data_IF_502689794381
#
_entry.id   IF_502689794381
#
_cell.length_a   1.000
_cell.length_b   1.000
_cell.length_c   1.000
_cell.angle_alpha   90.00
_cell.angle_beta   90.00
_cell.angle_gamma   90.00
#
_symmetry.space_group_name_H-M   'P 1'
#
loop_
_entity.id
_entity.type
_entity.pdbx_description
1 polymer ?
#
# COMPACT_ATOMS: atom_id res chain seq x y z
N UNK A 1 -46.45 31.55 3.36
CA UNK A 1 -46.17 30.41 3.08
C UNK A 1 -44.81 29.85 2.45
N UNK A 2 -43.93 30.86 2.65
CA UNK A 2 -41.89 30.38 2.18
C UNK A 2 -41.51 29.44 2.75
N UNK A 3 -41.76 29.91 4.35
CA UNK A 3 -40.65 29.31 5.71
C UNK A 3 -41.31 28.18 5.84
N UNK A 4 -42.27 27.37 5.87
CA UNK A 4 -42.56 26.13 5.59
C UNK A 4 -42.27 24.84 4.72
N UNK A 5 -42.07 25.30 3.16
CA UNK A 5 -41.31 24.60 2.46
C UNK A 5 -39.85 24.51 2.65
N UNK A 6 -39.06 25.62 3.00
CA UNK A 6 -38.07 25.64 3.26
C UNK A 6 -37.57 24.72 4.61
N UNK A 7 -38.57 24.78 5.64
CA UNK A 7 -38.33 24.04 6.62
C UNK A 7 -38.46 22.41 6.10
N UNK A 8 -39.30 22.32 4.95
CA UNK A 8 -40.06 20.66 4.49
C UNK A 8 -38.49 20.06 3.43
N UNK A 9 -37.79 20.94 2.86
CA UNK A 9 -36.71 20.77 2.33
C UNK A 9 -35.55 20.24 2.98
N UNK A 10 -35.30 20.97 4.12
CA UNK A 10 -34.37 20.27 4.59
C UNK A 10 -34.51 18.99 5.75
N UNK A 11 -35.42 19.01 5.75
CA UNK A 11 -36.46 17.73 6.58
C UNK A 11 -36.11 16.30 5.88
N UNK A 12 -36.58 16.91 4.07
CA UNK A 12 -36.29 15.78 3.21
C UNK A 12 -34.59 15.65 2.55
N UNK A 13 -33.87 16.57 2.95
CA UNK A 13 -32.40 16.27 2.40
C UNK A 13 -31.47 15.63 3.78
N UNK A 14 -32.33 15.72 5.29
CA UNK A 14 -31.84 15.01 6.11
C UNK A 14 -31.76 13.80 6.07
N UNK A 15 -33.37 13.20 5.99
CA UNK A 15 -34.09 12.06 5.48
C UNK A 15 -33.01 11.32 4.24
N UNK A 16 -32.67 12.03 3.57
CA UNK A 16 -32.03 11.73 2.19
C UNK A 16 -30.39 11.46 2.48
N UNK A 17 -30.05 11.91 3.54
CA UNK A 17 -28.53 11.50 3.70
C UNK A 17 -28.43 10.48 4.72
N UNK A 18 -29.41 10.62 5.86
CA UNK A 18 -29.27 9.08 6.74
C UNK A 18 -30.15 8.27 5.83
N UNK A 19 -30.25 7.96 5.04
CA UNK A 19 -30.61 7.07 4.04
C UNK A 19 -29.86 6.74 2.85
N UNK A 20 -28.57 7.48 2.44
CA UNK A 20 -27.52 6.98 2.01
C UNK A 20 -26.73 6.49 2.83
N UNK A 21 -26.28 7.10 3.80
CA UNK A 21 -25.30 6.75 4.92
C UNK A 21 -25.61 4.99 5.21
N UNK A 22 -26.28 4.49 5.45
CA UNK A 22 -26.99 2.89 5.60
C UNK A 22 -26.98 2.62 4.35
N UNK A 23 -27.14 3.37 3.27
CA UNK A 23 -27.21 2.10 1.93
C UNK A 23 -25.57 2.09 1.73
N UNK A 24 -24.68 3.22 2.04
CA UNK A 24 -22.89 2.76 1.81
C UNK A 24 -22.78 2.14 3.19
N UNK A 25 -23.12 1.87 3.91
CA UNK A 25 -22.53 0.54 4.93
C UNK A 25 -23.43 -0.82 4.12
N UNK A 26 -24.45 -1.10 3.90
CA UNK A 26 -24.54 -1.99 2.90
C UNK A 26 -23.89 -2.74 2.06
N UNK A 27 -23.89 -1.58 1.00
CA UNK A 27 -22.78 -1.28 -0.34
C UNK A 27 -21.56 -2.08 0.38
N UNK A 28 -21.14 -1.43 1.31
CA UNK A 28 -19.95 -2.21 1.81
C UNK A 28 -19.82 -3.04 2.08
N UNK A 29 -20.79 -3.72 3.23
CA UNK A 29 -20.77 -5.01 3.80
C UNK A 29 -20.94 -6.13 2.61
N UNK A 30 -21.35 -5.34 1.43
CA UNK A 30 -22.18 -6.81 0.51
C UNK A 30 -20.51 -6.92 -0.02
N UNK A 31 -20.09 -5.37 -0.20
CA UNK A 31 -18.82 -5.60 -0.84
C UNK A 31 -17.59 -7.11 -0.68
N UNK A 32 -17.37 -5.84 0.70
CA UNK A 32 -16.44 -6.87 1.87
C UNK A 32 -16.52 -8.62 1.49
N UNK A 33 -18.11 -8.69 1.55
CA UNK A 33 -18.91 -9.87 1.81
C UNK A 33 -18.64 -10.82 0.40
N UNK A 34 -18.30 -9.85 -0.75
CA UNK A 34 -18.02 -10.87 -2.12
C UNK A 34 -16.41 -10.87 -2.07
N UNK A 35 -15.65 -9.95 -1.73
CA UNK A 35 -14.40 -10.12 -1.28
C UNK A 35 -13.81 -11.50 -0.71
N UNK A 36 -14.24 -11.42 0.39
CA UNK A 36 -14.31 -12.85 1.25
C UNK A 36 -14.27 -13.76 0.44
N UNK A 37 -15.57 -14.28 -0.04
CA UNK A 37 -15.97 -15.01 -1.23
C UNK A 37 -15.20 -15.61 -2.06
N UNK A 38 -14.79 -14.07 -2.56
CA UNK A 38 -14.18 -14.58 -3.53
C UNK A 38 -12.31 -14.81 -3.77
N UNK A 39 -12.31 -14.23 -2.62
CA UNK A 39 -11.03 -14.56 -1.64
C UNK A 39 -10.63 -16.09 -1.32
N UNK A 40 -11.61 -16.59 -0.57
CA UNK A 40 -11.97 -18.19 -0.09
C UNK A 40 -11.56 -19.08 -1.25
N UNK A 41 -12.30 -18.85 -2.53
CA UNK A 41 -12.94 -19.87 -3.39
C UNK A 41 -11.21 -19.47 -4.19
N UNK A 42 -9.94 -18.19 -4.33
CA UNK A 42 -9.12 -18.57 -4.88
C UNK A 42 -7.90 -19.06 -4.19
N UNK A 43 -8.22 -19.00 -3.07
CA UNK A 43 -7.15 -19.90 -1.64
C UNK A 43 -7.51 -21.05 -2.15
N UNK A 44 -8.64 -22.00 -2.32
CA UNK A 44 -8.65 -23.05 -2.32
C UNK A 44 -7.98 -24.05 -3.85
N UNK A 45 -8.63 -22.87 -5.07
CA UNK A 45 -8.34 -23.19 -6.27
C UNK A 45 -6.63 -22.99 -6.48
N UNK A 46 -6.18 -21.93 -5.58
CA UNK A 46 -4.12 -22.12 -5.55
C UNK A 46 -3.72 -23.51 -5.17
N UNK A 47 -4.43 -23.77 -3.66
CA UNK A 47 -4.39 -25.12 -2.87
C UNK A 47 -4.53 -26.16 -3.81
N UNK A 48 -5.20 -26.44 -4.50
CA UNK A 48 -5.30 -27.74 -5.68
C UNK A 48 -4.55 -27.91 -6.22
N UNK A 49 -4.55 -26.68 -6.87
CA UNK A 49 -3.04 -26.64 -8.40
C UNK A 49 -1.46 -26.95 -7.30
N UNK A 50 -1.53 -26.48 -6.79
CA UNK A 50 0.19 -26.66 -6.30
C UNK A 50 -0.04 -27.97 -5.70
N UNK A 51 -1.38 -28.64 -5.17
CA UNK A 51 -1.25 -30.28 -4.62
C UNK A 51 -1.18 -30.97 -6.15
N UNK A 52 -1.67 -30.68 -7.23
CA UNK A 52 -1.25 -30.80 -8.41
C UNK A 52 0.25 -30.72 -9.36
N UNK A 53 0.55 -29.67 -9.12
CA UNK A 53 1.83 -29.88 -9.34
C UNK A 53 3.46 -30.50 -8.39
N UNK A 54 3.21 -30.91 -6.94
CA UNK A 54 3.62 -31.55 -6.29
C UNK A 54 3.21 -33.41 -6.82
N UNK A 55 2.15 -33.97 -7.05
CA UNK A 55 1.73 -34.91 -7.43
C UNK A 55 2.93 -35.35 -8.87
N UNK A 56 2.58 -34.42 -9.58
CA UNK A 56 3.05 -34.32 -11.23
C UNK A 56 4.76 -34.10 -10.98
N UNK A 57 5.07 -34.02 -9.81
CA UNK A 57 6.65 -33.85 -9.48
C UNK A 57 7.24 -35.27 -9.18
N UNK A 58 5.95 -35.78 -8.48
CA UNK A 58 6.34 -37.32 -7.64
C UNK A 58 6.37 -38.26 -8.74
N UNK A 59 5.49 -37.92 -9.89
CA UNK A 59 5.08 -39.16 -10.65
C UNK A 59 6.35 -38.79 -11.86
N UNK A 60 7.00 -37.49 -12.00
CA UNK A 60 8.28 -37.27 -12.85
C UNK A 60 9.36 -37.96 -12.11
N UNK A 61 9.98 -37.54 -10.70
CA UNK A 61 10.55 -38.76 -9.75
C UNK A 61 10.70 -39.92 -10.17
N UNK A 62 9.54 -40.67 -10.61
CA UNK A 62 9.64 -42.03 -10.88
C UNK A 62 9.97 -42.53 -12.29
N UNK A 63 9.58 -41.52 -12.90
CA UNK A 63 10.65 -41.75 -14.32
C UNK A 63 12.18 -41.69 -14.37
N UNK A 64 12.32 -42.26 -15.35
CA UNK A 64 14.17 -42.00 -15.61
C UNK A 64 14.55 -40.49 -16.07
N UNK A 65 15.87 -40.49 -15.65
CA UNK A 65 16.01 -39.08 -15.20
C UNK A 65 16.67 -37.97 -16.74
N UNK A 66 15.71 -38.33 -17.94
CA UNK A 66 15.76 -37.53 -19.10
C UNK A 66 14.66 -36.36 -19.41
N UNK A 67 13.55 -36.51 -18.27
CA UNK A 67 12.44 -35.75 -18.68
C UNK A 67 12.47 -35.01 -17.51
N UNK A 68 13.18 -33.63 -17.39
CA UNK A 68 12.26 -32.55 -16.57
C UNK A 68 11.71 -31.75 -16.62
N UNK A 69 10.39 -31.27 -16.59
CA UNK A 69 9.82 -30.73 -17.07
C UNK A 69 9.81 -28.83 -16.79
N UNK A 70 10.02 -28.48 -18.10
CA UNK A 70 10.72 -27.16 -17.60
C UNK A 70 9.44 -26.18 -16.53
N UNK A 71 9.96 -25.76 -15.59
CA UNK A 71 8.70 -25.47 -14.60
C UNK A 71 8.09 -24.18 -14.91
N UNK A 72 8.45 -23.58 -16.13
CA UNK A 72 7.20 -22.36 -17.17
C UNK A 72 6.42 -22.95 -17.82
N UNK A 73 6.36 -24.65 -18.23
CA UNK A 73 5.42 -25.35 -18.52
C UNK A 73 4.75 -25.88 -17.54
N UNK A 74 5.01 -26.60 -16.70
CA UNK A 74 4.00 -26.52 -15.17
C UNK A 74 3.24 -25.69 -14.78
N UNK A 75 3.77 -24.42 -14.61
CA UNK A 75 2.88 -23.24 -14.69
C UNK A 75 1.98 -22.54 -15.73
N UNK A 76 2.13 -23.29 -16.77
CA UNK A 76 1.50 -22.56 -18.19
C UNK A 76 0.19 -24.02 -17.69
N UNK A 77 0.47 -25.22 -17.41
CA UNK A 77 -0.68 -26.37 -17.59
C UNK A 77 -1.33 -26.42 -16.07
N UNK A 78 -0.41 -25.98 -15.20
CA UNK A 78 -1.90 -25.49 -14.49
C UNK A 78 -2.68 -24.44 -14.11
N UNK A 79 -1.85 -23.48 -14.95
CA UNK A 79 -2.75 -21.99 -14.44
C UNK A 79 -3.93 -21.71 -15.02
N UNK A 80 -5.21 -22.42 -16.08
CA UNK A 80 -6.41 -22.73 -16.42
C UNK A 80 -7.15 -23.26 -14.84
N UNK A 81 -6.60 -23.87 -14.10
CA UNK A 81 -6.94 -24.34 -12.87
C UNK A 81 -7.60 -23.51 -12.11
N UNK A 82 -6.55 -21.83 -11.72
CA UNK A 82 -6.97 -21.14 -11.46
C UNK A 82 -7.47 -19.56 -11.34
N UNK A 83 -6.71 -19.86 -12.99
CA UNK A 83 -7.31 -18.36 -13.30
C UNK A 83 -8.32 -17.76 -13.11
N UNK A 84 -9.55 -18.74 -13.57
CA UNK A 84 -10.56 -17.91 -13.40
C UNK A 84 -10.91 -17.51 -11.87
N UNK A 85 -10.70 -18.11 -10.84
CA UNK A 85 -10.45 -17.62 -9.38
C UNK A 85 -9.72 -16.05 -8.94
N UNK A 86 -9.29 -16.73 -9.88
CA UNK A 86 -8.22 -15.15 -9.68
C UNK A 86 -8.57 -14.00 -10.24
N UNK A 87 -8.47 -14.24 -11.74
CA UNK A 87 -9.29 -13.15 -12.25
C UNK A 87 -10.90 -12.72 -11.79
N UNK A 88 -11.57 -13.43 -11.30
CA UNK A 88 -12.68 -12.75 -10.30
C UNK A 88 -12.04 -12.52 -9.12
N UNK A 89 -11.39 -12.15 -8.26
CA UNK A 89 -10.79 -11.97 -6.89
C UNK A 89 -10.64 -10.43 -7.69
N UNK A 90 -9.35 -10.46 -8.58
CA UNK A 90 -8.64 -8.93 -9.56
C UNK A 90 -9.47 -8.62 -9.69
N UNK A 91 -10.95 -8.72 -10.26
CA UNK A 91 -11.74 -7.53 -10.84
C UNK A 91 -12.29 -7.22 -9.47
N UNK A 92 -12.81 -8.06 -8.70
CA UNK A 92 -13.52 -7.61 -7.68
C UNK A 92 -12.88 -6.41 -6.46
N UNK A 93 -11.93 -6.37 -6.31
CA UNK A 93 -10.55 -5.59 -5.90
C UNK A 93 -9.99 -4.89 -6.61
N UNK A 94 -10.17 -4.79 -7.77
CA UNK A 94 -10.13 -3.94 -8.99
C UNK A 94 -8.94 -3.52 -9.21
N UNK A 95 -7.64 -4.86 -9.20
CA UNK A 95 -6.35 -5.05 -9.33
C UNK A 95 -6.12 -5.35 -10.48
N UNK A 96 -7.14 -5.80 -11.50
CA UNK A 96 -6.71 -6.33 -13.10
C UNK A 96 -6.11 -5.72 -13.73
N UNK A 97 -5.65 -4.48 -13.72
CA UNK A 97 -4.84 -3.22 -14.34
C UNK A 97 -3.12 -3.60 -14.09
N UNK A 98 -3.19 -4.55 -12.63
CA UNK A 98 -1.27 -4.36 -11.76
C UNK A 98 -1.02 -5.86 -12.49
N UNK A 99 -2.01 -6.58 -12.88
CA UNK A 99 -1.37 -7.97 -13.11
C UNK A 99 -2.00 -8.83 -14.54
N UNK A 100 -1.10 -8.43 -15.41
CA UNK A 100 -0.79 -9.08 -17.00
C UNK A 100 -1.37 -10.87 -16.48
N UNK A 101 -1.84 -11.45 -17.82
CA UNK A 101 -1.32 -13.18 -17.21
C UNK A 101 0.34 -13.50 -17.47
N UNK A 102 0.65 -12.85 -18.71
CA UNK A 102 2.51 -13.01 -18.44
C UNK A 102 2.88 -12.78 -17.04
N UNK A 103 3.13 -11.83 -16.28
CA UNK A 103 3.30 -11.54 -15.46
C UNK A 103 2.90 -12.28 -14.24
N UNK A 104 1.69 -13.04 -14.31
CA UNK A 104 0.97 -13.62 -13.11
C UNK A 104 1.64 -15.28 -13.39
N UNK A 105 1.54 -16.26 -14.62
CA UNK A 105 2.56 -17.30 -15.02
C UNK A 105 3.97 -16.49 -14.48
N UNK A 106 4.53 -15.87 -15.12
CA UNK A 106 6.18 -15.96 -14.63
C UNK A 106 6.76 -15.87 -13.16
N UNK A 107 5.54 -15.27 -12.18
CA UNK A 107 5.29 -15.26 -10.85
C UNK A 107 4.88 -16.64 -10.64
N UNK A 108 4.48 -17.33 -10.91
CA UNK A 108 3.82 -18.55 -10.72
C UNK A 108 5.14 -19.93 -10.96
N UNK A 109 5.80 -19.83 -12.05
CA UNK A 109 6.81 -20.51 -13.00
C UNK A 109 7.98 -20.28 -11.24
N UNK A 110 8.14 -18.86 -11.30
CA UNK A 110 9.37 -18.46 -9.81
C UNK A 110 8.72 -19.59 -9.08
N UNK A 111 7.82 -19.38 -7.81
CA UNK A 111 7.67 -19.79 -7.57
C UNK A 111 7.17 -21.50 -7.21
N UNK A 112 7.15 -22.54 -8.70
CA UNK A 112 7.60 -23.93 -8.98
C UNK A 112 9.02 -24.04 -8.62
N UNK A 113 9.47 -23.14 -9.40
CA UNK A 113 11.16 -23.00 -9.34
C UNK A 113 11.58 -23.37 -7.75
N UNK A 114 11.28 -22.60 -7.07
CA UNK A 114 11.37 -22.01 -5.46
C UNK A 114 10.94 -23.05 -4.69
N UNK A 115 10.37 -24.29 -5.26
CA UNK A 115 9.52 -24.77 -3.88
C UNK A 115 8.46 -24.40 -3.35
N UNK A 116 7.98 -22.84 -3.49
CA UNK A 116 7.27 -21.46 -2.55
C UNK A 116 5.89 -22.36 -2.36
N UNK A 117 5.33 -22.19 -1.36
CA UNK A 117 3.74 -22.54 -0.54
C UNK A 117 3.33 -21.68 -1.50
N UNK A 118 1.74 -22.18 -1.50
CA UNK A 118 0.45 -21.36 -2.04
C UNK A 118 0.36 -20.13 -1.61
N UNK A 119 0.22 -19.96 -0.69
CA UNK A 119 0.20 -18.84 0.80
C UNK A 119 1.32 -17.86 0.10
N UNK A 120 2.65 -18.01 -0.38
CA UNK A 120 3.58 -16.97 -0.69
C UNK A 120 3.11 -16.60 -2.25
N UNK A 121 2.78 -17.53 -2.47
CA UNK A 121 1.93 -16.89 -4.33
C UNK A 121 0.97 -16.03 -4.37
N UNK A 122 -0.04 -16.04 -3.62
CA UNK A 122 -1.06 -15.54 -2.99
C UNK A 122 -0.98 -14.12 -2.32
N UNK A 123 0.60 -13.99 -1.21
CA UNK A 123 0.71 -12.49 -1.17
C UNK A 123 0.85 -11.79 -2.18
N UNK A 124 1.31 -12.00 -2.94
CA UNK A 124 1.29 -10.99 -3.95
C UNK A 124 0.13 -10.61 -4.68
N UNK A 125 -1.28 -11.04 -4.22
CA UNK A 125 -2.44 -10.78 -5.02
C UNK A 125 -3.33 -10.45 -3.47
N UNK A 126 -3.29 -11.10 -2.69
CA UNK A 126 -3.86 -10.30 -1.17
C UNK A 126 -3.70 -9.34 -0.82
N UNK A 127 -2.23 -8.80 -0.97
CA UNK A 127 -2.13 -7.71 0.07
C UNK A 127 -2.39 -6.73 -0.60
N UNK A 128 -2.74 -5.59 -0.23
CA UNK A 128 -3.39 -3.95 -1.01
C UNK A 128 -1.88 -3.69 -1.03
N UNK A 129 -1.68 -4.06 -2.90
CA UNK A 129 -0.39 -3.28 -3.33
C UNK A 129 -0.06 -2.09 -3.07
N UNK A 130 1.43 -1.21 -3.02
CA UNK A 130 1.48 -0.15 -2.51
C UNK A 130 0.57 1.26 -3.90
N UNK A 131 -0.15 2.07 -3.11
CA UNK A 131 -0.99 2.81 -3.78
C UNK A 131 -0.36 3.80 -4.68
N UNK A 132 0.65 3.49 -4.79
CA UNK A 132 1.36 4.31 -5.80
C UNK A 132 2.44 3.03 -6.77
N UNK A 133 1.35 2.79 -7.60
CA UNK A 133 2.42 1.79 -8.71
C UNK A 133 2.73 2.65 -9.97
N UNK A 134 3.87 3.36 -10.20
CA UNK A 134 4.52 3.78 -11.20
C UNK A 134 3.92 2.14 -12.88
N UNK A 135 3.14 3.06 -13.85
CA UNK A 135 3.02 2.28 -14.85
C UNK A 135 4.32 2.36 -16.16
N UNK A 136 4.10 0.94 -16.26
CA UNK A 136 5.40 0.75 -17.42
C UNK A 136 6.00 2.11 -18.35
N UNK A 137 4.83 2.89 -18.70
CA UNK A 137 4.60 4.41 -19.53
C UNK A 137 5.53 5.45 -18.57
N UNK A 138 6.63 5.29 -18.19
CA UNK A 138 7.37 6.10 -17.14
C UNK A 138 7.80 7.71 -17.88
N UNK A 139 6.74 8.37 -19.11
CA UNK A 139 7.26 9.36 -19.47
C UNK A 139 5.99 10.54 -18.80
N UNK A 140 5.08 9.97 -19.24
CA UNK A 140 3.90 11.10 -18.45
C UNK A 140 4.37 11.47 -16.68
N UNK A 141 4.89 10.19 -16.25
CA UNK A 141 4.75 10.19 -14.77
C UNK A 141 6.03 11.38 -14.29
N UNK A 142 6.82 11.53 -15.31
CA UNK A 142 8.02 12.90 -14.91
C UNK A 142 7.34 14.27 -15.04
N UNK A 143 6.58 14.64 -15.69
CA UNK A 143 6.02 15.74 -15.90
C UNK A 143 5.06 16.10 -14.91
N UNK A 144 5.46 16.94 -13.40
CA UNK A 144 4.67 16.96 -12.41
C UNK A 144 4.47 18.67 -12.84
N UNK A 145 2.92 19.15 -13.11
CA UNK A 145 2.60 20.10 -13.09
C UNK A 145 2.51 21.09 -11.22
N UNK A 146 3.28 21.57 -11.10
CA UNK A 146 2.87 22.97 -9.77
C UNK A 146 1.75 23.74 -10.28
N UNK A 147 1.15 23.09 -9.01
CA UNK A 147 -0.11 24.38 -8.80
C UNK A 147 -0.08 24.46 -7.39
N UNK A 148 0.07 26.28 -7.14
CA UNK A 148 0.36 26.89 -5.99
C UNK A 148 -0.16 27.83 -5.94
N UNK A 149 -1.06 28.52 -4.84
CA UNK A 149 -2.00 30.08 -4.55
C UNK A 149 -0.67 30.69 -4.18
N UNK A 150 0.64 30.75 -3.72
CA UNK A 150 1.45 31.49 -3.74
C UNK A 150 2.40 31.03 -5.50
N UNK A 151 3.35 32.45 -5.25
CA UNK A 151 3.77 32.57 -6.60
C UNK A 151 5.09 31.45 -6.54
N UNK A 152 4.77 31.21 -7.90
CA UNK A 152 5.89 29.45 -7.74
C UNK A 152 7.26 30.21 -7.90
N UNK A 153 7.88 31.36 -8.39
CA UNK A 153 9.10 32.12 -8.02
C UNK A 153 9.39 32.27 -6.68
N UNK A 154 8.77 32.20 -5.82
CA UNK A 154 9.07 32.22 -4.63
C UNK A 154 9.68 31.08 -4.09
N UNK A 155 10.35 31.65 -2.98
CA UNK A 155 11.29 30.48 -1.75
C UNK A 155 10.46 29.63 -1.14
N UNK A 156 10.13 28.33 -1.29
CA UNK A 156 9.76 27.46 -0.26
C UNK A 156 9.85 28.06 1.16
N UNK A 157 8.65 28.43 1.74
CA UNK A 157 8.11 29.09 3.12
C UNK A 157 7.78 28.17 4.29
N UNK A 158 7.79 28.00 5.35
CA UNK A 158 7.60 27.04 6.03
C UNK A 158 5.68 27.21 6.37
N UNK A 159 5.22 25.94 6.77
CA UNK A 159 3.92 25.59 5.75
C UNK A 159 3.01 25.98 4.58
N UNK A 160 4.30 26.04 3.75
CA UNK A 160 3.77 26.35 2.36
C UNK A 160 2.83 25.04 2.06
N UNK A 161 1.66 25.07 1.19
CA UNK A 161 0.57 24.50 0.40
C UNK A 161 0.84 24.11 -0.96
N UNK A 162 1.28 23.02 -1.59
CA UNK A 162 1.11 23.46 -3.03
C UNK A 162 0.53 21.81 -3.55
N UNK A 163 0.29 21.78 -4.76
CA UNK A 163 0.01 20.44 -5.51
C UNK A 163 0.75 20.33 -6.67
N UNK A 164 1.28 18.92 -6.84
CA UNK A 164 2.12 18.51 -7.87
C UNK A 164 0.30 17.47 -8.57
N UNK A 165 0.13 18.15 -10.00
CA UNK A 165 -0.74 17.12 -10.89
C UNK A 165 0.23 16.43 -11.62
N UNK A 166 -0.49 14.94 -11.81
CA UNK A 166 0.47 13.88 -13.28
C UNK A 166 -0.60 13.16 -13.14
N UNK A 167 -1.17 13.82 -14.68
CA UNK A 167 -2.18 13.01 -15.37
C UNK A 167 -3.57 13.04 -13.93
N UNK A 168 -3.68 11.87 -14.26
CA UNK A 168 -5.19 11.83 -13.30
C UNK A 168 -4.56 11.94 -11.68
N UNK A 169 -3.78 12.29 -11.60
CA UNK A 169 -2.90 11.91 -10.30
C UNK A 169 -2.63 13.41 -9.40
N UNK A 170 -3.10 13.38 -8.73
CA UNK A 170 -2.53 14.91 -7.81
C UNK A 170 -2.23 14.71 -6.14
N UNK A 171 -0.70 15.07 -5.90
CA UNK A 171 -0.34 14.85 -4.41
C UNK A 171 -0.34 16.17 -3.72
N UNK A 172 -0.75 16.43 -2.83
CA UNK A 172 -0.91 17.59 -1.98
C UNK A 172 0.37 17.31 -1.34
N UNK A 173 1.20 18.29 -1.30
CA UNK A 173 2.17 18.51 -0.25
C UNK A 173 2.43 19.85 0.45
N UNK A 174 3.19 19.31 1.41
CA UNK A 174 3.30 20.09 2.76
C UNK A 174 4.56 20.55 3.20
N UNK A 175 4.84 21.95 2.67
CA UNK A 175 6.52 22.24 3.43
C UNK A 175 6.54 22.35 4.87
N UNK A 176 7.23 21.65 5.61
CA UNK A 176 7.82 21.89 6.63
C UNK A 176 9.16 22.75 6.79
N UNK A 177 9.76 23.90 7.66
CA UNK A 177 10.88 24.10 7.91
C UNK A 177 11.36 23.09 8.61
N UNK A 178 12.25 22.18 8.84
CA UNK A 178 13.12 21.78 10.05
C UNK A 178 14.17 22.61 10.48
N UNK A 179 14.37 22.81 12.02
CA UNK A 179 14.93 23.70 12.55
C UNK A 179 16.45 23.23 12.29
N UNK A 180 17.47 24.15 12.26
CA UNK A 180 19.06 23.91 12.00
C UNK A 180 19.18 23.82 13.29
N UNK A 181 19.92 22.66 13.52
CA UNK A 181 20.58 22.58 15.11
C UNK A 181 21.83 23.07 15.38
N UNK A 182 22.47 24.02 15.59
CA UNK A 182 23.90 23.88 15.67
C UNK A 182 24.29 23.79 17.56
N UNK A 183 24.92 22.22 17.53
CA UNK A 183 25.91 21.98 18.36
C UNK A 183 27.04 22.20 18.65
N UNK A 184 27.50 23.08 19.66
CA UNK A 184 28.66 24.02 20.24
C UNK A 184 28.91 22.64 21.92
N UNK A 185 30.37 22.40 21.86
CA UNK A 185 30.73 21.62 22.49
C UNK A 185 31.47 23.21 23.17
N UNK A 186 31.41 23.15 24.95
CA UNK A 186 32.03 24.41 25.24
C UNK A 186 32.77 23.85 26.52
N UNK A 187 34.34 23.58 26.66
CA UNK A 187 35.03 22.81 27.62
C UNK A 187 35.07 24.01 28.91
N UNK A 188 34.29 23.36 30.03
CA UNK A 188 34.19 24.33 31.33
C UNK A 188 35.44 23.59 32.45
N UNK A 189 36.71 24.16 32.54
CA UNK A 189 37.28 24.27 33.40
C UNK A 189 37.06 23.45 34.28
N UNK A 190 37.26 22.41 34.83
CA UNK A 190 37.06 21.96 36.37
C UNK A 190 37.52 23.31 37.47
N UNK A 191 38.28 23.90 37.58
CA UNK A 191 39.07 24.66 38.29
C UNK A 191 37.60 26.18 38.27
N UNK A 192 36.90 26.39 37.32
CA UNK A 192 35.94 27.48 37.52
C UNK A 192 34.98 27.20 38.54
N UNK A 193 34.68 26.06 38.65
CA UNK A 193 33.92 25.62 40.24
C UNK A 193 34.19 25.50 41.52
N UNK A 194 35.47 26.19 41.81
CA UNK A 194 36.32 26.05 42.84
C UNK A 194 35.51 27.16 43.99
N UNK A 195 34.99 26.76 45.11
CA UNK A 195 34.48 27.94 45.74
C UNK A 195 35.96 27.66 46.86
N UNK A 196 36.33 29.21 47.54
CA UNK A 196 36.95 29.68 47.86
C UNK A 196 35.97 29.76 49.54
N UNK A 197 36.20 28.50 50.54
CA UNK A 197 35.73 28.65 51.75
C UNK A 197 36.30 29.57 52.47
N UNK A 198 36.41 30.76 52.67
CA UNK A 198 37.26 31.57 53.86
C UNK A 198 36.02 31.24 54.87
N UNK A 199 37.13 30.23 56.02
CA UNK A 199 36.71 30.61 57.51
C UNK A 199 37.21 31.67 58.11
N UNK A 200 36.71 32.66 58.28
CA UNK A 200 36.48 33.14 59.50
C UNK A 200 37.07 32.97 60.61
N UNK A 201 37.97 32.72 61.05
CA UNK A 201 38.69 32.35 62.45
C UNK A 201 38.58 33.12 63.87
N UNK A 202 37.49 33.82 63.73
CA UNK A 202 36.69 34.78 65.15
C UNK A 202 36.62 33.83 66.21
N UNK A 203 37.53 32.96 67.11
CA UNK A 203 37.21 32.37 68.61
C UNK A 203 38.00 33.66 68.96
N UNK A 204 37.32 34.27 70.32
CA UNK A 204 37.92 34.31 71.26
C UNK A 204 36.60 34.66 72.36
N UNK A 205 36.80 33.67 73.67
CA UNK A 205 35.85 33.79 74.71
C UNK A 205 35.71 35.05 75.19
#
# INVERSE_FOLDING_TARGET
MAHSQSRAMIAAAARRRDSSHNELYYEEAEHERRVRKRRARLVVAVEEAFTHIKRMQEEEQKKAPGDVMDPREAAQAIFPSMARALQKYLRTTKQQHCHSMESIQQHLAFCITHSMTPKAFLESYLKAGPTLQYSRNHWLSRQWTLISEASVTSGLKDATVFLLKCGDFNLVVTAKKIPYIQMSEEYIDPKSHKFVLRLQSETSV
#
